data_IF_907031368666
#
_entry.id   IF_907031368666
#
_cell.length_a   1.000
_cell.length_b   1.000
_cell.length_c   1.000
_cell.angle_alpha   90.00
_cell.angle_beta   90.00
_cell.angle_gamma   90.00
#
_symmetry.space_group_name_H-M   'P 1'
#
loop_
_entity.id
_entity.type
_entity.pdbx_description
1 polymer ?
#
# COMPACT_ATOMS: atom_id res chain seq x y z
N UNK A 1 -33.19 -31.91 -12.50
CA UNK A 1 -31.79 -30.44 -11.87
C UNK A 1 -31.83 -31.16 -10.55
N UNK A 2 -30.84 -30.80 -10.20
CA UNK A 2 -30.17 -31.69 -8.64
C UNK A 2 -30.15 -30.42 -7.80
N UNK A 3 -30.76 -30.76 -6.49
CA UNK A 3 -30.91 -29.62 -5.96
C UNK A 3 -29.78 -28.85 -5.90
N UNK A 4 -28.56 -28.85 -5.83
CA UNK A 4 -27.38 -28.21 -5.97
C UNK A 4 -27.34 -27.79 -7.49
N UNK A 5 -27.51 -28.26 -8.50
CA UNK A 5 -27.60 -27.08 -9.51
C UNK A 5 -28.63 -26.33 -9.89
N UNK A 6 -29.89 -26.62 -9.14
CA UNK A 6 -30.90 -25.14 -8.67
C UNK A 6 -30.20 -23.78 -7.84
N UNK A 7 -28.77 -24.83 -6.49
CA UNK A 7 -28.75 -23.52 -5.73
C UNK A 7 -27.20 -22.63 -6.50
N UNK A 8 -26.58 -23.83 -7.32
CA UNK A 8 -25.70 -22.84 -7.96
C UNK A 8 -26.35 -21.84 -8.98
N UNK A 9 -27.70 -22.46 -9.61
CA UNK A 9 -28.24 -21.11 -10.73
C UNK A 9 -28.72 -19.86 -10.05
N UNK A 10 -29.33 -20.18 -8.73
CA UNK A 10 -29.44 -19.15 -7.40
C UNK A 10 -28.39 -18.47 -7.50
N UNK A 11 -27.23 -19.07 -6.82
CA UNK A 11 -25.88 -18.02 -6.57
C UNK A 11 -25.87 -17.41 -7.30
N UNK A 12 -25.68 -17.61 -8.99
CA UNK A 12 -25.21 -17.30 -10.13
C UNK A 12 -26.11 -15.46 -10.17
N UNK A 13 -27.73 -15.82 -10.12
CA UNK A 13 -28.85 -14.94 -9.76
C UNK A 13 -28.11 -13.79 -9.01
N UNK A 14 -28.27 -14.04 -7.77
CA UNK A 14 -27.14 -13.22 -6.35
C UNK A 14 -26.17 -12.98 -7.02
N UNK A 15 -25.32 -13.00 -7.95
CA UNK A 15 -24.05 -13.00 -7.69
C UNK A 15 -23.30 -13.36 -6.82
N UNK A 16 -23.85 -14.62 -6.38
CA UNK A 16 -22.68 -15.19 -5.27
C UNK A 16 -21.43 -15.97 -5.36
N UNK A 17 -20.93 -16.21 -5.08
CA UNK A 17 -19.42 -17.13 -5.85
C UNK A 17 -20.05 -18.68 -5.12
N UNK A 18 -19.22 -19.00 -6.67
CA UNK A 18 -19.42 -20.55 -6.90
C UNK A 18 -19.17 -21.62 -5.57
N UNK A 19 -18.05 -21.15 -5.03
CA UNK A 19 -17.51 -21.17 -3.35
C UNK A 19 -18.38 -21.49 -1.88
N UNK A 20 -20.07 -20.69 -2.48
CA UNK A 20 -21.38 -21.50 -1.47
C UNK A 20 -21.44 -22.85 -2.52
N UNK A 21 -21.51 -23.53 -3.40
CA UNK A 21 -22.10 -24.86 -4.09
C UNK A 21 -20.79 -25.71 -3.72
N UNK A 22 -19.56 -25.34 -3.52
CA UNK A 22 -18.25 -25.97 -3.50
C UNK A 22 -18.40 -26.69 -1.82
N UNK A 23 -18.69 -25.88 -0.89
CA UNK A 23 -18.23 -25.90 0.62
C UNK A 23 -19.85 -26.52 0.94
N UNK A 24 -20.81 -26.37 0.35
CA UNK A 24 -22.16 -27.38 0.82
C UNK A 24 -22.18 -28.54 1.26
N UNK A 25 -21.33 -29.00 0.60
CA UNK A 25 -20.76 -30.82 0.45
C UNK A 25 -19.62 -30.76 1.86
N UNK A 26 -18.79 -30.02 2.17
CA UNK A 26 -17.49 -29.42 3.30
C UNK A 26 -18.11 -29.78 4.70
N UNK A 27 -19.45 -29.10 4.77
CA UNK A 27 -20.24 -28.63 6.22
C UNK A 27 -20.61 -29.72 6.30
N UNK A 28 -20.85 -30.62 7.46
CA UNK A 28 -21.02 -31.71 8.02
C UNK A 28 -21.95 -31.46 9.35
N UNK A 29 -22.67 -29.83 9.68
CA UNK A 29 -23.58 -29.29 10.14
C UNK A 29 -24.87 -29.34 10.46
N UNK A 30 -25.65 -30.43 11.20
CA UNK A 30 -26.81 -30.73 10.54
C UNK A 30 -28.31 -29.76 11.12
N UNK A 31 -28.02 -29.00 12.10
CA UNK A 31 -28.82 -27.58 12.34
C UNK A 31 -28.83 -26.48 10.93
N UNK A 32 -30.27 -26.59 10.62
CA UNK A 32 -30.60 -25.92 9.04
C UNK A 32 -29.49 -24.30 9.19
N UNK A 33 -29.78 -24.16 10.38
CA UNK A 33 -29.59 -22.05 10.99
C UNK A 33 -27.96 -22.29 11.15
N UNK A 34 -27.32 -23.38 11.64
CA UNK A 34 -25.86 -23.58 11.71
C UNK A 34 -25.22 -23.79 10.63
N UNK A 35 -25.75 -24.39 10.00
CA UNK A 35 -25.11 -24.86 8.37
C UNK A 35 -24.99 -23.65 7.32
N UNK A 36 -26.37 -22.37 7.48
CA UNK A 36 -26.50 -21.59 6.56
C UNK A 36 -25.60 -20.31 7.53
N UNK A 37 -25.66 -20.20 8.35
CA UNK A 37 -24.26 -19.36 9.04
C UNK A 37 -22.98 -20.02 8.95
N UNK A 38 -22.30 -20.86 8.71
CA UNK A 38 -21.40 -21.34 8.38
C UNK A 38 -21.06 -21.53 6.97
N UNK A 39 -22.04 -21.57 6.35
CA UNK A 39 -21.91 -21.52 4.53
C UNK A 39 -21.95 -19.80 4.24
N UNK A 40 -22.65 -18.87 5.04
CA UNK A 40 -22.13 -17.61 4.56
C UNK A 40 -20.87 -17.13 4.99
N UNK A 41 -20.30 -17.56 6.26
CA UNK A 41 -18.76 -17.34 6.90
C UNK A 41 -17.80 -17.85 6.00
N UNK A 42 -17.72 -18.81 5.56
CA UNK A 42 -17.26 -18.83 4.67
C UNK A 42 -17.13 -18.60 3.19
N UNK A 43 -18.22 -17.88 2.78
CA UNK A 43 -18.69 -17.16 1.67
C UNK A 43 -17.80 -15.78 1.91
N UNK A 44 -18.30 -14.96 3.00
CA UNK A 44 -17.45 -13.76 3.35
C UNK A 44 -16.08 -14.00 3.61
N UNK A 45 -15.62 -14.84 4.33
CA UNK A 45 -13.85 -15.06 4.39
C UNK A 45 -13.15 -15.46 3.17
N UNK A 46 -14.27 -16.13 2.29
CA UNK A 46 -13.40 -16.18 0.91
C UNK A 46 -13.47 -14.90 0.19
N UNK A 47 -14.66 -14.54 0.18
CA UNK A 47 -14.46 -12.84 -0.34
C UNK A 47 -13.46 -11.79 0.14
N UNK A 48 -13.04 -12.03 1.25
CA UNK A 48 -12.16 -10.69 2.04
C UNK A 48 -10.65 -11.40 1.25
N UNK A 49 -10.92 -13.11 1.90
CA UNK A 49 -9.36 -13.30 0.89
C UNK A 49 -9.24 -12.89 -0.53
N UNK A 50 -10.21 -13.06 -1.30
CA UNK A 50 -10.01 -12.43 -2.65
C UNK A 50 -9.25 -10.97 -2.92
N UNK A 51 -10.00 -10.38 -1.80
CA UNK A 51 -9.94 -8.61 -1.85
C UNK A 51 -8.57 -8.61 -1.40
N UNK A 52 -8.14 -8.85 -0.52
CA UNK A 52 -6.73 -9.35 -0.06
C UNK A 52 -5.77 -9.67 -0.99
N UNK A 53 -5.76 -10.48 -1.84
CA UNK A 53 -5.34 -10.93 -2.82
C UNK A 53 -5.30 -9.77 -4.13
N UNK A 54 -6.15 -9.46 -4.35
CA UNK A 54 -6.47 -8.84 -5.48
C UNK A 54 -5.39 -7.20 -4.89
N UNK A 55 -5.31 -6.72 -3.89
CA UNK A 55 -4.77 -5.65 -3.35
C UNK A 55 -3.63 -5.93 -3.75
N UNK A 56 -3.16 -6.67 -3.06
CA UNK A 56 -1.21 -7.26 -3.26
C UNK A 56 -0.90 -7.61 -4.83
N UNK A 57 -1.44 -7.78 -5.72
CA UNK A 57 -1.58 -8.16 -6.89
C UNK A 57 -1.60 -6.69 -7.67
N UNK A 58 -2.25 -5.96 -7.12
CA UNK A 58 -2.73 -4.43 -7.93
C UNK A 58 -1.36 -3.39 -6.79
N UNK A 59 -1.18 -3.72 -5.88
CA UNK A 59 -0.10 -3.17 -5.29
C UNK A 59 1.04 -2.81 -5.99
N UNK A 60 1.62 -3.74 -6.75
CA UNK A 60 2.84 -3.39 -8.00
C UNK A 60 4.13 -3.52 -7.09
N UNK A 61 4.27 -4.48 -6.23
CA UNK A 61 5.58 -4.84 -5.62
C UNK A 61 6.46 -5.53 -6.08
N UNK A 62 7.55 -5.08 -6.36
CA UNK A 62 8.29 -5.98 -7.10
C UNK A 62 9.31 -7.22 -6.63
N UNK A 63 9.49 -7.43 -5.45
CA UNK A 63 9.50 -8.78 -4.57
C UNK A 63 8.32 -9.00 -3.45
N UNK A 64 7.96 -10.19 -3.43
CA UNK A 64 7.53 -10.55 -2.40
C UNK A 64 8.38 -10.80 -0.60
N UNK A 65 8.13 -9.86 -0.11
CA UNK A 65 8.78 -9.80 1.63
C UNK A 65 7.83 -9.57 2.33
N UNK A 66 8.09 -10.59 3.22
CA UNK A 66 6.84 -10.39 4.98
C UNK A 66 8.34 -10.00 6.21
N UNK A 67 7.53 -9.74 6.65
CA UNK A 67 8.41 -9.59 8.24
C UNK A 67 8.88 -10.34 8.63
N UNK A 68 8.55 -12.50 8.32
CA UNK A 68 9.30 -13.07 8.61
C UNK A 68 10.63 -13.31 8.39
N UNK A 69 11.25 -12.85 6.95
CA UNK A 69 12.02 -12.66 6.67
C UNK A 69 12.81 -11.51 6.76
N UNK A 70 12.88 -10.61 7.57
CA UNK A 70 13.48 -9.32 8.13
C UNK A 70 14.33 -9.51 9.45
N UNK A 71 15.71 -9.17 9.00
CA UNK A 71 16.54 -8.78 10.09
C UNK A 71 16.14 -7.80 11.12
N UNK A 72 15.83 -7.56 12.18
CA UNK A 72 15.69 -6.41 13.02
C UNK A 72 17.00 -5.71 13.23
N UNK A 73 18.54 -6.23 13.78
CA UNK A 73 19.29 -5.88 13.59
C UNK A 73 19.94 -4.55 13.64
N UNK A 74 19.72 -3.73 12.58
CA UNK A 74 20.81 -2.38 11.84
C UNK A 74 19.13 -1.51 11.98
N UNK A 75 18.18 -2.13 12.75
CA UNK A 75 16.61 -1.51 12.38
C UNK A 75 17.03 -0.14 13.78
N UNK A 76 17.28 1.03 13.51
CA UNK A 76 17.29 2.20 14.70
C UNK A 76 15.47 2.78 14.30
N UNK A 77 15.05 3.06 15.77
CA UNK A 77 13.62 3.39 15.48
C UNK A 77 13.72 4.44 16.60
N UNK A 78 12.95 5.71 16.15
CA UNK A 78 13.23 6.70 17.06
C UNK A 78 11.89 6.67 18.12
N UNK A 79 12.09 7.46 18.78
CA UNK A 79 11.23 7.47 20.50
C UNK A 79 9.73 7.34 20.26
N UNK A 80 9.59 6.25 20.18
CA UNK A 80 7.80 6.41 20.18
C UNK A 80 7.32 5.40 19.39
N UNK A 81 8.21 4.66 18.52
CA UNK A 81 7.59 4.28 17.51
C UNK A 81 8.15 2.57 17.67
N UNK A 82 7.41 1.12 17.94
CA UNK A 82 7.81 -0.02 18.11
C UNK A 82 7.92 -0.65 16.83
N UNK A 83 8.42 -1.67 17.24
CA UNK A 83 8.17 -2.73 16.05
C UNK A 83 6.77 -3.17 15.67
N UNK A 84 6.29 -3.41 16.60
CA UNK A 84 5.03 -3.85 16.90
C UNK A 84 3.64 -2.80 15.92
N UNK A 85 4.53 -1.58 16.37
CA UNK A 85 3.63 -0.18 15.55
C UNK A 85 4.03 -0.63 13.99
N UNK A 86 5.03 -0.88 13.55
CA UNK A 86 5.32 -1.11 12.33
C UNK A 86 4.58 -2.28 11.99
N UNK A 87 4.63 -3.48 12.39
CA UNK A 87 3.66 -4.96 11.81
C UNK A 87 2.74 -4.88 12.03
N UNK A 88 2.43 -3.93 12.64
CA UNK A 88 0.50 -3.54 12.48
C UNK A 88 -0.11 -2.98 11.36
N UNK A 89 1.25 -1.92 10.69
CA UNK A 89 0.99 -0.98 9.80
C UNK A 89 -0.19 -0.31 10.08
N UNK A 90 -0.73 0.20 11.43
CA UNK A 90 -1.65 0.91 12.06
C UNK A 90 -1.79 2.31 11.89
N UNK A 91 -0.35 2.83 11.60
CA UNK A 91 0.36 4.25 11.13
C UNK A 91 -0.41 4.64 9.94
N UNK A 92 -0.72 3.87 8.80
CA UNK A 92 -1.56 4.07 7.88
C UNK A 92 -3.08 4.53 7.98
N UNK A 93 -3.47 4.06 9.02
CA UNK A 93 -5.02 4.18 9.54
C UNK A 93 -5.22 5.79 10.22
N UNK A 94 -4.08 6.01 10.84
CA UNK A 94 -3.52 7.45 11.24
C UNK A 94 -3.31 8.32 10.55
N UNK A 95 -3.24 8.01 9.28
CA UNK A 95 -2.62 9.02 7.98
C UNK A 95 -1.12 9.29 7.89
N UNK A 96 -0.22 8.62 8.70
CA UNK A 96 1.29 8.90 9.35
C UNK A 96 2.45 8.64 8.27
N UNK A 97 3.57 9.26 7.84
CA UNK A 97 4.18 9.38 7.35
C UNK A 97 5.61 8.24 7.51
N UNK A 98 6.31 7.08 6.96
CA UNK A 98 7.15 7.13 7.64
C UNK A 98 8.62 6.71 6.41
N UNK A 99 9.21 7.17 7.07
CA UNK A 99 10.47 7.29 6.19
C UNK A 99 11.93 6.92 6.38
N UNK A 100 11.68 5.58 5.44
CA UNK A 100 13.05 4.56 6.10
C UNK A 100 14.45 5.37 5.39
N UNK A 101 15.14 5.51 6.33
CA UNK A 101 16.79 6.06 5.34
C UNK A 101 17.86 5.75 6.11
N UNK A 102 19.03 5.13 5.06
CA UNK A 102 20.06 4.59 6.00
C UNK A 102 21.01 3.62 4.26
N UNK A 103 22.10 3.57 4.43
CA UNK A 103 22.55 3.06 3.60
C UNK A 103 22.11 1.60 2.56
N UNK A 104 22.80 1.55 1.28
CA UNK A 104 22.31 0.59 0.66
C UNK A 104 22.39 -0.65 0.95
N UNK A 105 21.66 -1.59 0.89
CA UNK A 105 21.54 -2.98 1.81
C UNK A 105 20.69 -3.34 3.10
N UNK A 106 20.22 -2.22 3.08
CA UNK A 106 19.93 -1.88 5.06
C UNK A 106 18.15 -2.41 5.07
N UNK A 107 17.96 -3.03 3.49
CA UNK A 107 16.54 -3.70 4.23
C UNK A 107 15.40 -2.91 3.98
N UNK A 108 15.87 -1.69 3.77
CA UNK A 108 14.70 -1.09 3.42
C UNK A 108 13.21 -0.89 2.39
N UNK A 109 13.88 -1.34 1.38
CA UNK A 109 12.87 -2.14 0.57
C UNK A 109 12.41 -3.24 1.04
N UNK A 110 12.66 -3.80 1.52
CA UNK A 110 11.97 -4.98 2.17
C UNK A 110 10.87 -4.75 3.32
N UNK A 111 11.69 -3.63 4.36
CA UNK A 111 10.65 -3.71 5.38
C UNK A 111 9.37 -2.88 4.88
N UNK A 112 9.50 -1.86 3.88
CA UNK A 112 8.49 -1.18 2.69
C UNK A 112 7.75 -2.31 2.50
N UNK A 113 7.87 -2.83 1.60
CA UNK A 113 7.23 -3.98 1.17
C UNK A 113 6.41 -4.94 1.79
N UNK A 114 6.80 -5.69 3.30
CA UNK A 114 6.56 -6.04 4.11
C UNK A 114 5.22 -5.58 4.72
N UNK A 115 5.30 -4.04 5.14
CA UNK A 115 4.16 -3.11 6.05
C UNK A 115 3.12 -3.01 4.61
N UNK A 116 3.78 -3.06 3.33
CA UNK A 116 2.98 -2.63 2.20
C UNK A 116 1.99 -3.99 2.02
N UNK A 117 2.40 -5.37 2.30
CA UNK A 117 1.59 -6.36 2.01
C UNK A 117 0.57 -7.02 3.19
N UNK A 118 1.17 -6.08 4.32
CA UNK A 118 0.49 -6.35 5.68
C UNK A 118 -0.67 -5.20 5.64
N UNK A 119 -0.47 -4.18 4.89
CA UNK A 119 -1.86 -3.47 5.26
C UNK A 119 -2.46 -3.51 3.56
N UNK A 120 -2.04 -4.41 2.59
CA UNK A 120 -3.20 -5.02 2.06
C UNK A 120 -3.96 -6.24 2.60
N UNK A 121 -3.24 -7.19 3.45
CA UNK A 121 -4.00 -8.00 4.29
C UNK A 121 -4.85 -7.18 5.11
N UNK A 122 -4.79 -6.15 5.91
CA UNK A 122 -5.36 -4.97 6.51
C UNK A 122 -6.97 -4.72 5.65
N UNK A 123 -7.01 -5.05 4.61
CA UNK A 123 -7.69 -4.05 3.14
C UNK A 123 -7.70 -2.85 2.63
N UNK A 124 -6.33 -2.13 3.39
CA UNK A 124 -6.38 -0.88 2.46
C UNK A 124 -5.48 -1.59 0.93
N UNK A 125 -5.81 -0.47 0.29
CA UNK A 125 -5.29 -0.10 -1.37
C UNK A 125 -4.05 0.41 -0.91
N UNK A 126 -2.94 -0.27 -1.76
CA UNK A 126 -1.50 0.07 -1.30
C UNK A 126 -0.98 0.46 -2.86
N UNK A 127 -0.21 1.12 -3.32
CA UNK A 127 0.55 0.95 -4.29
C UNK A 127 1.80 1.48 -4.25
N UNK A 128 2.73 0.65 -4.92
CA UNK A 128 4.23 0.48 -4.21
C UNK A 128 4.97 0.95 -5.77
N UNK A 129 5.93 2.14 -5.74
CA UNK A 129 6.39 2.53 -6.58
C UNK A 129 8.02 2.63 -6.77
N UNK A 130 8.78 2.52 -7.68
CA UNK A 130 10.38 3.24 -7.58
C UNK A 130 9.90 4.73 -7.70
N UNK A 131 10.48 5.79 -7.19
CA UNK A 131 10.16 7.04 -7.82
C UNK A 131 10.31 7.24 -8.97
N UNK A 132 11.62 7.30 -9.70
CA UNK A 132 11.99 7.48 -10.54
C UNK A 132 11.04 6.87 -11.60
N UNK A 133 9.84 5.38 -12.01
CA UNK A 133 9.10 5.00 -12.46
C UNK A 133 7.38 5.66 -12.05
N UNK A 134 7.51 6.11 -10.92
CA UNK A 134 6.13 7.07 -10.76
C UNK A 134 6.01 7.93 -11.58
N UNK A 135 7.70 8.96 -11.45
CA UNK A 135 7.74 10.06 -12.16
C UNK A 135 7.65 9.96 -13.29
N UNK A 136 8.18 8.76 -14.53
CA UNK A 136 7.80 8.77 -15.18
C UNK A 136 6.42 8.09 -16.24
N UNK A 137 5.57 7.70 -15.20
CA UNK A 137 4.37 7.33 -15.31
C UNK A 137 3.48 8.93 -15.10
N UNK A 138 3.91 9.79 -14.56
CA UNK A 138 3.23 10.96 -14.46
C UNK A 138 3.56 11.86 -15.57
N UNK A 139 4.85 11.90 -16.21
CA UNK A 139 5.29 12.26 -17.28
C UNK A 139 4.28 12.14 -18.73
N UNK A 140 4.69 10.76 -18.74
CA UNK A 140 3.66 9.95 -20.03
C UNK A 140 2.21 10.58 -20.08
N UNK A 141 1.63 10.23 -18.54
CA UNK A 141 0.32 10.63 -18.51
C UNK A 141 0.19 12.05 -18.47
N UNK A 142 1.16 12.99 -18.64
CA UNK A 142 1.08 14.54 -19.05
C UNK A 142 0.97 14.57 -20.30
N UNK A 143 1.71 14.30 -20.67
CA UNK A 143 2.05 14.12 -22.67
C UNK A 143 0.66 13.48 -23.23
N UNK A 144 -0.14 12.27 -22.60
CA UNK A 144 -1.00 12.00 -23.18
C UNK A 144 -2.53 12.44 -23.04
N UNK A 145 -2.46 14.05 -22.01
CA UNK A 145 -3.95 14.42 -21.50
C UNK A 145 -4.37 13.63 -20.50
N UNK A 146 -3.73 12.64 -19.59
CA UNK A 146 -4.43 11.34 -19.13
C UNK A 146 -4.05 12.02 -17.53
N UNK A 147 -3.26 12.35 -17.07
CA UNK A 147 -3.00 13.55 -15.95
C UNK A 147 -3.98 12.74 -14.83
N UNK A 148 -5.32 13.46 -14.91
CA UNK A 148 -6.06 13.53 -14.17
C UNK A 148 -6.68 11.86 -13.81
N UNK A 149 -6.74 11.17 -15.00
CA UNK A 149 -6.87 9.60 -14.82
C UNK A 149 -6.12 9.09 -13.45
N UNK A 150 -4.50 9.66 -13.86
CA UNK A 150 -3.81 8.75 -13.12
C UNK A 150 -3.60 9.80 -11.48
N UNK A 151 -3.67 10.49 -11.30
CA UNK A 151 -4.45 11.36 -10.05
C UNK A 151 -5.29 10.79 -9.30
N UNK A 152 -6.41 10.45 -10.02
CA UNK A 152 -7.80 9.65 -9.77
C UNK A 152 -7.51 8.32 -9.15
N UNK A 153 -6.39 7.79 -9.79
CA UNK A 153 -6.23 6.34 -9.45
C UNK A 153 -5.37 6.34 -8.01
N UNK A 154 -4.36 7.40 -7.92
CA UNK A 154 -3.42 7.51 -6.70
C UNK A 154 -4.25 8.14 -5.91
N UNK A 155 -5.34 8.67 -5.58
CA UNK A 155 -6.16 9.31 -4.89
C UNK A 155 -7.15 8.52 -4.11
N UNK A 156 -7.39 6.82 -4.81
CA UNK A 156 -7.99 5.95 -3.87
C UNK A 156 -7.33 5.07 -3.51
N UNK A 157 -5.77 5.02 -2.69
CA UNK A 157 -5.16 4.18 -2.48
C UNK A 157 -4.85 5.03 -0.94
N UNK A 158 -4.57 4.35 -0.11
CA UNK A 158 -4.48 4.78 1.12
C UNK A 158 -3.25 4.59 1.85
N UNK A 159 -2.29 4.06 0.84
CA UNK A 159 -0.89 3.84 1.65
C UNK A 159 -0.10 4.17 0.04
N UNK A 160 1.08 5.12 0.02
CA UNK A 160 1.94 4.84 -1.33
C UNK A 160 3.33 4.77 -0.65
N UNK A 161 3.85 3.99 -1.66
CA UNK A 161 5.36 3.38 -0.93
C UNK A 161 6.09 4.37 -2.12
N UNK A 162 6.89 4.90 -2.05
CA UNK A 162 7.91 5.59 -3.09
C UNK A 162 9.73 5.19 -2.44
N UNK A 163 10.14 4.13 -3.54
CA UNK A 163 11.14 3.29 -3.21
C UNK A 163 12.54 3.97 -3.86
N UNK A 164 13.27 4.22 -3.44
CA UNK A 164 14.51 4.64 -4.19
C UNK A 164 14.50 6.04 -4.51
N UNK A 165 14.45 6.72 -3.39
CA UNK A 165 14.11 8.13 -3.11
C UNK A 165 15.46 8.50 -3.56
N UNK A 166 15.28 9.42 -4.39
CA UNK A 166 16.37 10.59 -5.28
C UNK A 166 17.99 9.69 -5.60
N UNK A 167 17.42 8.34 -5.45
CA UNK A 167 18.63 8.18 -6.43
C UNK A 167 19.05 7.95 -8.18
N UNK A 168 17.92 8.62 -8.93
CA UNK A 168 18.10 9.05 -9.66
C UNK A 168 17.77 10.44 -10.00
N UNK A 169 18.53 11.27 -10.40
CA UNK A 169 18.06 13.14 -10.96
C UNK A 169 16.56 12.42 -11.29
N UNK A 170 15.69 13.66 -10.95
CA UNK A 170 14.60 13.42 -12.07
C UNK A 170 14.73 14.75 -12.88
N UNK A 171 13.58 15.46 -13.84
CA UNK A 171 13.44 16.58 -14.69
C UNK A 171 13.10 17.63 -14.16
N UNK A 172 12.59 18.75 -14.34
CA UNK A 172 12.44 19.49 -13.01
C UNK A 172 10.49 19.46 -12.86
N UNK A 173 10.22 19.33 -14.21
CA UNK A 173 8.77 18.80 -14.52
C UNK A 173 8.41 17.52 -14.05
N UNK A 174 9.49 16.77 -13.63
CA UNK A 174 9.02 15.28 -12.85
C UNK A 174 9.23 15.36 -12.04
N UNK A 175 10.15 16.37 -11.35
CA UNK A 175 10.08 16.58 -9.25
C UNK A 175 8.58 17.59 -9.04
N UNK A 176 8.24 18.84 -10.41
CA UNK A 176 6.89 19.21 -10.04
C UNK A 176 5.54 18.48 -9.58
N UNK A 177 5.80 17.58 -10.91
CA UNK A 177 4.52 16.37 -10.85
C UNK A 177 4.67 15.31 -9.08
N UNK A 178 5.62 14.92 -9.48
CA UNK A 178 5.80 14.37 -7.73
C UNK A 178 5.72 15.12 -6.29
N UNK A 179 6.01 16.38 -6.35
CA UNK A 179 5.39 17.31 -5.47
C UNK A 179 3.76 17.39 -5.52
N UNK A 180 3.33 17.48 -6.37
CA UNK A 180 2.23 17.81 -6.25
C UNK A 180 1.22 16.31 -5.91
N UNK A 181 1.55 14.90 -6.74
CA UNK A 181 0.97 13.66 -5.85
C UNK A 181 1.77 13.89 -3.90
N UNK A 182 2.69 14.22 -3.75
CA UNK A 182 2.95 14.06 -2.43
C UNK A 182 2.33 14.87 -1.69
N UNK A 183 1.96 16.33 -2.50
CA UNK A 183 0.96 17.47 -1.52
C UNK A 183 -0.74 16.74 -1.72
N UNK A 184 -0.98 16.11 -2.55
CA UNK A 184 -2.01 15.28 -2.18
C UNK A 184 -2.35 14.31 -1.11
N UNK A 185 -1.19 13.92 -0.95
CA UNK A 185 -1.16 12.61 0.16
C UNK A 185 -1.53 13.45 1.68
N UNK A 186 -1.22 14.86 1.96
CA UNK A 186 -0.70 15.63 3.15
C UNK A 186 -2.19 15.60 3.91
N UNK A 187 -1.96 14.89 4.94
CA UNK A 187 -3.11 14.61 5.91
C UNK A 187 -4.26 13.95 5.81
N UNK A 188 -4.24 13.41 4.11
CA UNK A 188 -5.38 12.12 3.55
C UNK A 188 -5.05 11.10 3.53
N UNK A 189 -3.48 10.64 3.19
CA UNK A 189 -3.02 9.53 2.87
C UNK A 189 -1.57 8.95 3.59
N UNK A 190 -1.10 7.65 3.70
CA UNK A 190 0.44 7.76 3.82
C UNK A 190 1.42 7.35 3.13
N UNK A 191 2.30 7.42 3.70
CA UNK A 191 3.51 7.32 2.51
C UNK A 191 4.68 6.79 3.26
N UNK A 192 5.45 5.71 2.34
CA UNK A 192 6.43 5.33 2.97
C UNK A 192 7.14 5.66 2.05
N UNK A 193 8.73 6.04 2.37
CA UNK A 193 9.77 6.89 1.35
C UNK A 193 11.04 5.96 1.90
N UNK A 194 11.80 5.39 0.90
CA UNK A 194 12.78 4.76 1.22
C UNK A 194 13.87 5.81 0.39
N UNK A 195 15.43 6.37 1.13
CA UNK A 195 16.20 6.58 0.61
C UNK A 195 17.56 6.54 1.25
N UNK A 196 18.48 6.49 0.36
CA UNK A 196 19.85 6.71 1.15
C UNK A 196 20.46 8.08 1.25
N UNK A 197 19.51 9.51 0.76
CA UNK A 197 19.64 10.78 0.92
C UNK A 197 19.31 10.96 2.31
N UNK A 198 20.28 12.31 2.88
CA UNK A 198 20.11 13.11 3.95
C UNK A 198 18.88 14.00 3.47
N UNK A 199 17.67 14.47 4.48
CA UNK A 199 17.20 15.75 3.57
C UNK A 199 17.75 16.88 2.69
N UNK A 200 18.69 17.37 3.45
CA UNK A 200 19.79 18.67 2.97
C UNK A 200 20.06 18.06 1.63
N UNK A 201 20.09 17.27 0.85
CA UNK A 201 20.62 16.40 -0.24
C UNK A 201 19.30 16.39 -1.54
N UNK A 202 17.94 16.52 -0.61
CA UNK A 202 16.73 16.32 -1.57
C UNK A 202 16.49 17.72 -2.36
N UNK A 203 17.03 19.03 -2.21
CA UNK A 203 16.81 19.88 -2.71
C UNK A 203 17.63 19.46 -4.40
N UNK A 204 18.45 18.41 -4.78
CA UNK A 204 18.51 18.24 -5.96
C UNK A 204 17.83 17.05 -6.35
N UNK A 205 16.40 17.09 -5.86
CA UNK A 205 15.42 16.50 -6.71
C UNK A 205 14.32 17.23 -7.06
N UNK A 206 14.38 18.36 -6.58
CA UNK A 206 13.17 19.16 -6.88
C UNK A 206 13.47 20.50 -7.25
N UNK A 207 15.20 21.03 -7.41
CA UNK A 207 15.67 22.06 -8.04
C UNK A 207 15.22 23.31 -7.82
N UNK A 208 14.33 23.05 -6.13
CA UNK A 208 13.83 24.46 -6.02
C UNK A 208 13.96 24.24 -4.36
N UNK A 209 14.73 24.82 -3.35
CA UNK A 209 15.05 25.16 -2.24
C UNK A 209 13.46 25.20 -1.25
N UNK A 210 12.46 26.17 -1.56
CA UNK A 210 10.88 26.45 -1.13
C UNK A 210 10.55 24.97 -1.22
N UNK A 211 10.22 24.67 -2.52
CA UNK A 211 9.43 23.42 -2.79
C UNK A 211 9.78 21.86 -1.73
N UNK A 212 11.26 22.24 -1.88
CA UNK A 212 12.05 21.05 -1.13
C UNK A 212 11.70 21.17 0.44
N UNK A 213 11.59 22.38 1.20
CA UNK A 213 11.69 22.50 2.66
C UNK A 213 10.02 22.21 2.89
N UNK A 214 9.04 22.78 2.25
CA UNK A 214 7.81 23.11 2.23
C UNK A 214 7.33 21.58 1.52
N UNK A 215 7.83 20.60 1.31
CA UNK A 215 7.67 18.88 1.19
C UNK A 215 8.24 18.30 2.44
N UNK A 216 9.39 18.71 2.70
CA UNK A 216 10.17 17.93 4.00
C UNK A 216 9.28 18.01 5.15
N UNK A 217 8.45 18.96 5.42
CA UNK A 217 7.65 20.04 6.17
C UNK A 217 6.41 19.08 5.91
N UNK A 218 6.10 18.87 5.30
CA UNK A 218 4.58 17.92 5.19
C UNK A 218 4.75 16.54 5.29
N UNK A 219 5.88 16.12 5.54
CA UNK A 219 5.91 14.63 5.34
C UNK A 219 6.59 14.39 6.66
N UNK A 220 7.15 15.55 7.35
CA UNK A 220 7.84 14.86 9.15
C UNK A 220 6.47 15.25 10.35
N UNK A 221 5.88 16.38 9.85
CA UNK A 221 4.61 16.71 10.08
C UNK A 221 3.53 15.53 10.69
N UNK A 222 3.72 14.84 9.32
CA UNK A 222 2.58 12.78 10.04
C UNK A 222 3.96 12.00 10.15
N UNK A 223 5.12 12.18 10.81
CA UNK A 223 5.78 11.15 11.10
C UNK A 223 5.33 10.80 12.12
N UNK A 224 5.10 9.35 12.65
CA UNK A 224 4.48 9.00 14.05
C UNK A 224 5.51 8.83 15.09
N UNK A 225 6.96 9.84 14.86
CA UNK A 225 7.88 10.25 16.05
C UNK A 225 8.44 11.26 15.78
N UNK A 226 7.97 12.29 16.63
CA UNK A 226 8.76 13.78 16.83
C UNK A 226 9.91 14.10 16.82
N UNK A 227 10.90 13.89 16.05
CA UNK A 227 12.28 14.15 17.09
C UNK A 227 13.05 13.31 15.65
N UNK A 228 13.56 14.16 14.30
CA UNK A 228 14.60 14.23 13.21
C UNK A 228 15.10 15.31 13.64
#
# INVERSE_FOLDING_TARGET
MSVIESVAEACKELKLSRNIVDNMQKIQEEDRYKFLLQLFQLEIQHRADNRRQRNIKSAGFYNMKSFSDYVYDDLELPSGLSISDIESAEFVRRKENLILYGNSGTGKSHLATAIGIKACMEDMRVGFYRTAGLVNKLLEARQQGALDKLFRKLSKLDLIICDEWGYVPLDMVGGQLLFQVISECYETKSLIITTNLEFSKWVNIFYDQEMTAAMIDRLVHLAPARGW
#
